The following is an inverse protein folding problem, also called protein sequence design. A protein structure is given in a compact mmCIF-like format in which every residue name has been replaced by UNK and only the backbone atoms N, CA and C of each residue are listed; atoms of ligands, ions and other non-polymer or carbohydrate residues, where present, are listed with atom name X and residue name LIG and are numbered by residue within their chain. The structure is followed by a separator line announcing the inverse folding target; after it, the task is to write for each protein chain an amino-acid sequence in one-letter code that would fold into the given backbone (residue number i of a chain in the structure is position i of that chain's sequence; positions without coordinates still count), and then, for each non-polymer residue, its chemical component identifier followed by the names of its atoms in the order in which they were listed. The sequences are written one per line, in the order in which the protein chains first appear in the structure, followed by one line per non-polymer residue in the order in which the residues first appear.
data_IF_500927992222
#
_entry.id   IF_500927992222
#
_cell.length_a   1.000
_cell.length_b   1.000
_cell.length_c   1.000
_cell.angle_alpha   90.00
_cell.angle_beta   90.00
_cell.angle_gamma   90.00
#
_symmetry.space_group_name_H-M   'P 1'
#
loop_
_entity.id
_entity.type
_entity.pdbx_description
1 polymer ?
#
# COMPACT_ATOMS: atom_id res chain seq x y z
N UNK A 1 4.26 8.24 8.64
CA UNK A 1 5.07 7.38 9.01
C UNK A 1 6.79 7.59 8.00
N UNK A 2 6.46 7.68 6.64
CA UNK A 2 7.13 8.44 5.70
C UNK A 2 6.72 9.84 4.89
N UNK A 3 7.43 10.37 4.39
CA UNK A 3 7.46 11.55 3.78
C UNK A 3 6.96 12.83 4.35
N UNK A 4 6.33 13.47 3.47
CA UNK A 4 6.23 14.81 4.27
C UNK A 4 4.62 15.22 4.25
N UNK A 5 3.93 15.22 5.36
CA UNK A 5 2.48 15.91 5.75
C UNK A 5 2.16 16.63 6.34
N UNK A 6 1.22 18.08 6.46
CA UNK A 6 1.07 19.01 6.82
C UNK A 6 2.60 19.79 8.00
N UNK A 7 3.73 19.83 7.44
CA UNK A 7 4.76 20.54 7.37
C UNK A 7 5.74 19.85 8.49
N UNK A 8 4.81 18.24 8.48
CA UNK A 8 5.73 17.55 9.65
C UNK A 8 6.78 16.48 8.39
N UNK A 9 7.75 16.16 8.67
CA UNK A 9 8.52 14.60 8.13
C UNK A 9 8.19 13.68 8.89
N UNK A 10 8.14 12.34 8.30
CA UNK A 10 8.23 11.44 8.74
C UNK A 10 9.57 11.00 9.13
N UNK A 11 9.99 9.57 9.90
CA UNK A 11 11.41 9.64 10.86
C UNK A 11 12.04 8.41 9.72
N UNK A 12 11.51 8.26 9.00
CA UNK A 12 11.84 6.92 7.28
C UNK A 12 12.26 7.83 6.14
N UNK A 13 13.28 7.56 6.24
CA UNK A 13 14.02 8.18 4.90
C UNK A 13 14.75 6.97 4.09
N UNK A 14 15.21 7.95 2.96
CA UNK A 14 16.01 7.10 2.21
C UNK A 14 15.50 6.08 1.16
N UNK A 15 14.12 5.72 1.12
CA UNK A 15 13.32 5.25 0.46
C UNK A 15 13.22 6.05 -1.40
N UNK A 16 13.28 4.82 -2.27
CA UNK A 16 13.32 5.17 -3.74
C UNK A 16 11.95 5.16 -4.05
N UNK A 17 11.54 6.08 -5.15
CA UNK A 17 10.12 6.54 -5.33
C UNK A 17 9.09 7.28 -4.15
N UNK A 18 10.19 8.22 -3.77
CA UNK A 18 9.84 9.01 -2.35
C UNK A 18 8.35 9.10 -1.88
N UNK A 19 8.14 8.11 -0.83
CA UNK A 19 6.93 7.19 -0.43
C UNK A 19 6.37 8.17 -0.03
N UNK A 20 5.09 8.40 0.30
CA UNK A 20 4.10 9.15 1.57
C UNK A 20 3.32 7.81 2.51
N UNK A 21 3.84 7.94 3.46
CA UNK A 21 3.23 6.58 3.89
C UNK A 21 1.98 6.92 5.04
N UNK A 22 0.98 7.51 5.43
CA UNK A 22 -0.26 8.07 6.60
C UNK A 22 -0.71 6.92 7.05
N UNK A 23 -1.33 6.85 8.70
CA UNK A 23 -2.20 6.22 9.43
C UNK A 23 -3.36 7.39 9.44
N UNK A 24 -4.38 7.17 8.87
CA UNK A 24 -5.34 8.09 9.02
C UNK A 24 -6.67 7.44 9.89
N UNK A 25 -6.96 7.86 10.97
CA UNK A 25 -7.89 8.02 11.83
C UNK A 25 -9.07 8.71 11.34
N UNK A 26 -10.41 8.84 11.38
CA UNK A 26 -11.58 9.77 10.76
C UNK A 26 -12.86 9.45 11.89
N UNK A 27 -13.27 10.21 13.02
CA UNK A 27 -14.37 9.95 14.00
C UNK A 27 -15.28 9.37 12.87
N UNK A 28 -16.48 9.00 13.53
CA UNK A 28 -17.92 8.28 13.69
C UNK A 28 -18.48 9.64 13.00
N UNK A 29 -19.38 9.07 11.58
CA UNK A 29 -20.03 10.00 10.95
C UNK A 29 -19.32 11.21 10.47
N UNK A 30 -17.91 11.67 10.72
CA UNK A 30 -17.17 12.80 10.25
C UNK A 30 -16.54 12.71 8.16
N UNK A 31 -16.32 13.67 7.66
CA UNK A 31 -15.64 13.88 6.54
C UNK A 31 -14.15 14.07 6.55
N UNK A 32 -13.22 14.04 6.18
CA UNK A 32 -12.20 14.16 5.74
C UNK A 32 -11.81 14.23 4.60
N UNK A 33 -11.01 15.20 4.07
CA UNK A 33 -10.39 15.66 2.82
C UNK A 33 -8.87 15.57 2.68
N UNK A 34 -7.95 14.91 2.37
CA UNK A 34 -6.75 14.52 2.28
C UNK A 34 -5.95 14.95 0.49
N UNK A 35 -4.98 15.95 0.55
CA UNK A 35 -4.53 16.33 -0.48
C UNK A 35 -3.40 15.05 -0.56
N UNK A 36 -3.51 14.75 -1.89
CA UNK A 36 -2.71 13.69 -2.52
C UNK A 36 -1.79 14.32 -3.72
N UNK A 37 -0.61 14.28 -4.31
CA UNK A 37 -0.41 14.51 -5.37
C UNK A 37 -0.33 14.18 -6.91
N UNK A 38 -0.86 15.03 -7.63
CA UNK A 38 -1.66 14.49 -8.74
C UNK A 38 -0.73 13.18 -9.90
N UNK A 39 0.84 13.79 -9.38
CA UNK A 39 1.83 12.80 -10.27
C UNK A 39 2.34 10.91 -9.40
N UNK A 40 1.38 11.30 -8.29
CA UNK A 40 1.66 9.96 -7.43
C UNK A 40 0.72 9.20 -7.48
N UNK A 41 1.01 7.89 -7.79
CA UNK A 41 -0.30 6.98 -7.81
C UNK A 41 -0.79 6.79 -6.20
N UNK A 42 -1.49 6.21 -5.49
CA UNK A 42 -2.49 6.38 -4.28
C UNK A 42 -3.24 4.86 -4.40
N UNK A 43 -3.34 4.71 -2.96
CA UNK A 43 -4.48 3.57 -2.60
C UNK A 43 -4.38 3.70 -1.06
N UNK A 44 -5.56 3.36 -0.70
CA UNK A 44 -5.79 3.29 0.75
C UNK A 44 -6.20 2.00 0.95
N UNK A 45 -5.28 1.34 2.19
CA UNK A 45 -5.75 0.16 2.52
C UNK A 45 -6.83 -0.02 4.26
N UNK A 46 -8.11 0.35 3.76
CA UNK A 46 -9.07 0.29 5.12
C UNK A 46 -8.87 -1.09 6.25
N UNK A 47 -8.34 -1.28 7.50
CA UNK A 47 -8.32 -2.12 8.48
C UNK A 47 -8.96 -1.72 9.66
N UNK A 48 -9.96 -0.99 9.96
CA UNK A 48 -10.58 -0.79 10.97
C UNK A 48 -11.71 0.49 10.67
N UNK A 49 -13.17 -0.18 10.63
CA UNK A 49 -14.29 0.76 10.31
C UNK A 49 -14.43 0.58 9.53
N UNK A 50 -15.14 1.39 9.17
CA UNK A 50 -16.04 1.50 7.40
C UNK A 50 -16.13 3.03 6.92
N UNK A 51 -15.49 3.17 5.68
CA UNK A 51 -15.69 4.67 5.28
C UNK A 51 -16.42 4.91 3.25
N UNK A 52 -16.70 5.53 3.18
CA UNK A 52 -17.18 5.70 1.38
C UNK A 52 -16.49 6.59 0.97
N UNK A 53 -15.85 6.04 0.27
CA UNK A 53 -14.23 7.51 -0.38
C UNK A 53 -14.74 7.56 -1.91
N UNK A 54 -14.71 8.78 -1.73
CA UNK A 54 -15.23 9.42 -3.34
C UNK A 54 -14.54 9.32 -4.39
N UNK A 55 -14.49 9.26 -5.76
CA UNK A 55 -13.71 9.35 -6.96
C UNK A 55 -12.38 7.82 -6.70
N UNK A 56 -13.28 6.95 -5.98
CA UNK A 56 -12.39 6.01 -5.76
C UNK A 56 -12.58 4.37 -6.40
N UNK A 57 -11.74 3.48 -6.97
CA UNK A 57 -12.47 2.36 -7.70
C UNK A 57 -13.40 1.88 -6.24
N UNK A 58 -15.05 1.15 -6.94
CA UNK A 58 -15.27 0.50 -6.02
C UNK A 58 -14.17 -0.59 -4.85
N UNK A 59 -14.49 -0.89 -3.65
CA UNK A 59 -13.52 -1.21 -2.76
C UNK A 59 -13.71 -2.66 -2.70
N UNK A 60 -11.99 -3.57 -3.17
CA UNK A 60 -12.42 -4.98 -3.51
C UNK A 60 -11.01 -5.36 -2.04
N UNK A 61 -11.98 -6.66 -2.21
CA UNK A 61 -11.27 -7.49 -0.90
C UNK A 61 -9.90 -8.03 -1.30
N UNK A 62 -9.14 -7.21 0.06
CA UNK A 62 -7.23 -7.86 -0.07
C UNK A 62 -7.74 -9.42 -0.27
N UNK A 63 -6.74 -10.07 -0.99
CA UNK A 63 -6.09 -11.33 -0.92
C UNK A 63 -4.97 -11.48 0.54
N UNK A 64 -5.95 -11.96 2.17
CA UNK A 64 -4.87 -11.98 2.65
C UNK A 64 -4.60 -13.19 3.72
N UNK A 65 -3.75 -13.78 3.30
CA UNK A 65 -3.64 -14.86 4.02
C UNK A 65 -3.67 -14.90 5.38
N UNK A 66 -4.88 -16.16 5.72
CA UNK A 66 -5.08 -16.37 7.08
C UNK A 66 -4.51 -17.99 7.62
N UNK A 67 -4.07 -17.88 8.48
CA UNK A 67 -3.91 -19.39 9.07
C UNK A 67 -4.74 -19.52 9.95
N UNK A 68 -5.74 -20.87 9.63
CA UNK A 68 -6.38 -21.25 9.90
C UNK A 68 -6.08 -23.00 10.65
N UNK A 69 -6.24 -23.12 11.53
CA UNK A 69 -5.72 -24.45 12.13
C UNK A 69 -4.34 -24.81 11.83
N UNK A 70 -3.44 -24.23 11.30
CA UNK A 70 -2.33 -24.59 10.43
C UNK A 70 -2.41 -24.79 9.56
N UNK A 71 -3.39 -23.99 9.03
CA UNK A 71 -3.16 -24.48 6.92
C UNK A 71 -3.57 -22.75 6.14
N UNK A 72 -2.64 -22.46 5.49
CA UNK A 72 -3.05 -21.11 4.66
C UNK A 72 -3.77 -20.91 4.30
N UNK A 73 -5.41 -20.46 4.41
CA UNK A 73 -6.47 -20.14 3.62
C UNK A 73 -6.25 -18.81 2.91
N UNK A 74 -6.28 -18.45 1.87
CA UNK A 74 -6.57 -17.57 0.94
C UNK A 74 -7.59 -16.95 0.98
N UNK A 75 -8.20 -16.15 2.15
CA UNK A 75 -9.16 -15.53 2.41
C UNK A 75 -9.69 -13.86 1.18
N UNK A 76 -10.67 -13.92 0.36
CA UNK A 76 -10.85 -12.10 0.06
C UNK A 76 -12.05 -12.35 0.59
N UNK A 77 -11.71 -10.82 2.14
CA UNK A 77 -12.67 -10.01 2.90
C UNK A 77 -13.23 -9.55 2.43
N UNK A 78 -14.63 -9.97 1.88
CA UNK A 78 -16.10 -8.95 1.20
C UNK A 78 -16.14 -7.57 2.20
N UNK A 79 -16.25 -8.27 3.28
CA UNK A 79 -16.74 -7.49 4.95
C UNK A 79 -16.13 -6.16 5.12
N UNK A 80 -15.94 -5.05 4.16
CA UNK A 80 -15.52 -3.42 4.75
C UNK A 80 -14.37 -3.33 5.67
N UNK A 81 -13.93 -4.35 6.34
CA UNK A 81 -12.14 -4.25 6.84
C UNK A 81 -11.50 -5.10 6.26
N UNK A 82 -10.21 -4.36 5.63
CA UNK A 82 -9.50 -5.35 4.78
C UNK A 82 -9.80 -4.61 3.33
N UNK A 83 -10.30 -3.76 3.18
CA UNK A 83 -10.42 -3.33 1.91
C UNK A 83 -9.01 -2.27 0.81
N UNK A 84 -8.67 -2.48 -0.34
CA UNK A 84 -8.36 -1.84 -1.17
C UNK A 84 -8.68 -0.41 -2.05
N UNK A 85 -8.66 0.42 -1.65
CA UNK A 85 -9.06 1.45 -2.55
C UNK A 85 -8.07 2.29 -3.43
N UNK A 86 -8.28 2.00 -4.74
CA UNK A 86 -7.44 2.74 -6.01
C UNK A 86 -8.11 3.95 -6.53
N UNK A 87 -6.67 4.80 -6.10
CA UNK A 87 -7.25 6.10 -6.64
C UNK A 87 -6.70 6.17 -7.82
N UNK A 88 -7.76 6.97 -9.07
CA UNK A 88 -7.20 7.39 -10.22
C UNK A 88 -6.67 8.78 -9.83
N UNK A 89 -6.46 9.29 -11.01
CA UNK A 89 -6.00 10.91 -11.36
C UNK A 89 -6.76 11.79 -10.40
N UNK A 90 -5.92 12.74 -9.48
CA UNK A 90 -6.93 13.37 -8.60
C UNK A 90 -6.09 13.88 -7.70
N UNK A 91 -6.23 14.91 -7.06
CA UNK A 91 -5.01 16.01 -6.20
C UNK A 91 -5.47 15.54 -4.72
N UNK A 92 -6.83 15.05 -4.64
CA UNK A 92 -7.59 14.74 -3.27
C UNK A 92 -8.25 13.26 -2.75
N UNK A 93 -8.31 13.01 -1.67
CA UNK A 93 -8.95 11.62 -1.34
C UNK A 93 -9.99 11.82 -0.25
N UNK A 94 -11.28 11.87 -0.82
CA UNK A 94 -12.30 12.38 0.73
C UNK A 94 -12.84 10.79 0.83
N UNK A 95 -12.97 10.59 1.94
CA UNK A 95 -13.43 9.93 3.07
C UNK A 95 -14.86 10.28 3.90
N UNK A 96 -15.73 9.51 3.83
CA UNK A 96 -17.07 9.99 4.99
C UNK A 96 -17.10 8.82 5.88
N UNK A 97 -16.78 8.64 6.58
CA UNK A 97 -16.73 7.47 7.74
C UNK A 97 -18.18 7.21 8.52
N UNK A 98 -18.33 6.09 8.35
CA UNK A 98 -19.29 5.03 9.09
C UNK A 98 -19.58 5.13 10.38
N UNK A 99 -20.75 4.65 11.07
CA UNK A 99 -21.07 4.82 12.37
C UNK A 99 -19.82 4.17 13.39
N UNK A 100 -19.03 3.71 12.96
CA UNK A 100 -17.78 3.76 14.05
C UNK A 100 -16.97 4.34 13.95
N UNK A 101 -16.83 4.89 12.67
CA UNK A 101 -15.56 6.02 12.20
C UNK A 101 -14.77 4.40 11.10
N UNK A 102 -13.50 5.24 10.53
CA UNK A 102 -12.56 4.61 9.81
C UNK A 102 -11.06 4.74 10.16
N UNK A 103 -10.99 3.83 10.27
CA UNK A 103 -8.95 3.47 10.20
C UNK A 103 -7.94 3.06 9.00
N UNK A 104 -7.40 3.69 8.25
CA UNK A 104 -6.51 3.18 6.85
C UNK A 104 -5.50 3.87 6.97
N UNK A 105 -4.81 3.10 5.72
CA UNK A 105 -3.52 3.44 5.48
C UNK A 105 -3.59 4.12 4.26
N UNK A 106 -3.11 5.56 4.26
CA UNK A 106 -2.96 5.94 2.76
C UNK A 106 -1.56 6.17 2.52
N UNK A 107 -1.21 5.20 0.91
CA UNK A 107 -0.04 4.98 0.71
C UNK A 107 -0.06 6.09 -0.80
N UNK A 108 0.78 6.64 -1.03
CA UNK A 108 1.69 7.74 -2.19
C UNK A 108 2.52 7.74 -2.72
N UNK A 109 3.48 7.14 -3.79
CA UNK A 109 4.33 7.18 -4.38
C UNK A 109 4.50 7.87 -5.94
N UNK A 110 6.11 8.41 -6.04
CA UNK A 110 5.94 8.43 -7.57
C UNK A 110 6.28 7.18 -8.50
N UNK A 111 5.91 6.81 -9.55
CA UNK A 111 5.79 5.68 -10.46
C UNK A 111 7.25 5.63 -10.58
N UNK A 112 7.88 4.47 -10.71
CA UNK A 112 9.15 4.67 -10.95
C UNK A 112 9.39 4.04 -12.34
N UNK A 113 8.52 3.80 -12.98
CA UNK A 113 8.18 3.25 -14.62
C UNK A 113 9.19 2.57 -14.90
N UNK A 114 9.78 1.42 -14.10
CA UNK A 114 11.09 0.63 -14.16
C UNK A 114 9.94 -0.71 -14.96
N UNK A 115 10.71 -1.39 -15.28
CA UNK A 115 10.17 -2.72 -15.93
C UNK A 115 10.29 -3.41 -14.07
N UNK A 116 9.18 -4.58 -14.31
CA UNK A 116 9.17 -5.73 -12.69
C UNK A 116 9.30 -6.71 -13.42
N UNK A 117 10.51 -7.91 -12.69
CA UNK A 117 10.59 -8.89 -13.07
C UNK A 117 10.70 -9.63 -11.23
N UNK A 118 9.97 -10.42 -10.89
CA UNK A 118 9.32 -10.94 -9.41
C UNK A 118 9.42 -12.52 -9.43
N UNK A 119 10.30 -12.93 -8.43
CA UNK A 119 10.00 -14.45 -7.88
C UNK A 119 10.11 -14.40 -6.33
N UNK A 120 8.95 -14.94 -5.68
CA UNK A 120 9.28 -15.17 -4.35
C UNK A 120 9.29 -14.17 -3.51
N UNK A 121 10.70 -13.97 -2.49
CA UNK A 121 11.26 -13.27 -2.10
C UNK A 121 12.14 -11.52 -2.96
N UNK A 122 12.15 -11.62 -4.17
CA UNK A 122 13.00 -10.95 -5.15
C UNK A 122 12.55 -10.53 -6.19
N UNK A 123 13.04 -8.91 -6.28
CA UNK A 123 12.44 -8.18 -7.20
C UNK A 123 13.66 -7.38 -8.15
N UNK A 124 13.49 -7.80 -9.55
CA UNK A 124 14.69 -7.40 -10.05
C UNK A 124 13.78 -6.43 -11.23
N UNK A 125 14.53 -5.65 -12.23
CA UNK A 125 14.24 -4.58 -13.39
C UNK A 125 14.01 -6.03 -14.50
N UNK A 126 14.76 -6.68 -15.02
CA UNK A 126 14.76 -8.40 -16.02
C UNK A 126 14.93 -9.75 -15.87
N UNK A 127 14.38 -10.61 -16.44
CA UNK A 127 14.36 -11.63 -16.18
C UNK A 127 15.73 -12.64 -16.49
N UNK A 128 17.18 -11.64 -16.45
CA UNK A 128 17.93 -12.33 -16.53
C UNK A 128 18.91 -12.06 -15.37
N UNK A 129 18.12 -10.46 -14.73
CA UNK A 129 18.64 -10.32 -13.28
C UNK A 129 18.06 -11.23 -12.36
N UNK A 130 16.96 -11.51 -12.54
CA UNK A 130 15.88 -12.21 -11.35
C UNK A 130 16.79 -13.65 -11.44
N UNK A 131 16.58 -14.10 -12.77
CA UNK A 131 17.64 -15.81 -12.44
C UNK A 131 18.87 -15.72 -11.80
N UNK A 132 19.86 -14.57 -12.29
CA UNK A 132 21.06 -14.51 -12.04
C UNK A 132 21.00 -14.45 -10.02
N UNK A 133 19.90 -13.06 -9.68
CA UNK A 133 19.75 -13.43 -8.14
C UNK A 133 19.02 -14.72 -7.58
N UNK A 134 18.14 -15.39 -7.47
CA UNK A 134 17.83 -16.47 -7.47
C UNK A 134 18.82 -17.91 -7.32
N UNK A 135 19.55 -17.62 -8.49
CA UNK A 135 20.86 -18.47 -8.32
C UNK A 135 22.05 -17.91 -7.07
N UNK A 136 22.20 -17.04 -7.24
CA UNK A 136 22.74 -16.65 -5.83
C UNK A 136 22.27 -16.65 -4.38
N UNK A 137 20.92 -16.61 -4.96
CA UNK A 137 20.45 -16.79 -3.07
C UNK A 137 20.27 -18.95 -3.31
N UNK A 138 20.40 -19.33 -4.00
CA UNK A 138 20.49 -20.59 -3.64
C UNK A 138 21.66 -21.31 -3.53
N UNK A 139 22.48 -20.60 -4.09
CA UNK A 139 24.03 -21.25 -4.07
C UNK A 139 24.46 -19.98 -2.33
N UNK A 140 23.81 -19.55 -2.22
CA UNK A 140 24.42 -19.00 -0.49
C UNK A 140 25.10 -17.36 -0.90
N UNK A 141 25.60 -17.18 -2.12
CA UNK A 141 26.36 -15.98 -2.50
C UNK A 141 25.66 -14.87 -3.02
N UNK A 142 24.88 -14.53 -2.73
CA UNK A 142 23.70 -13.05 -2.31
C UNK A 142 23.76 -12.17 -1.82
N UNK A 143 24.29 -12.41 -1.00
CA UNK A 143 25.16 -11.18 0.10
C UNK A 143 26.36 -11.06 -0.50
N UNK A 144 27.07 -10.17 -0.91
CA UNK A 144 28.50 -9.57 -1.29
C UNK A 144 28.80 -8.82 -0.24
N UNK A 145 29.63 -9.06 0.66
CA UNK A 145 30.80 -8.01 1.49
C UNK A 145 31.68 -6.70 0.66
N UNK A 146 30.80 -5.54 0.80
CA UNK A 146 31.03 -4.07 0.19
C UNK A 146 32.00 -4.20 0.86
#
# INVERSE_FOLDING_TARGET
ICGDFWGKTGPVDGIAAEPRYLDVSVPPGKRKTLKVEVERHAFAYVFAGSGDFRAASKPFGVLTEKEVNGEEIHVRETTGNRSLVLFDSGDEITVQAGDEGVRFLLVSGKPIKEPVAWYGPIVMNTQAELQQAVSELQNGTFIRSQ
#
